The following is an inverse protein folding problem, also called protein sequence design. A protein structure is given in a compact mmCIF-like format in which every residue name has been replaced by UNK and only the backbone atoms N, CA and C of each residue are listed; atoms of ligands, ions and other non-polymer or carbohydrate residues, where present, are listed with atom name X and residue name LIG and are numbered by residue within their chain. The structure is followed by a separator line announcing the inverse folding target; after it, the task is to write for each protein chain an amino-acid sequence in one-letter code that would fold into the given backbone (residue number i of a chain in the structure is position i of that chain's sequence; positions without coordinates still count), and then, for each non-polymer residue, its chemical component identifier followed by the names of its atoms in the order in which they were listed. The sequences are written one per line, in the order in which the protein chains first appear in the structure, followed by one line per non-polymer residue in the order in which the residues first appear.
data_IF_008252048020
#
_entry.id   IF_008252048020
#
_cell.length_a   1.000
_cell.length_b   1.000
_cell.length_c   1.000
_cell.angle_alpha   90.00
_cell.angle_beta   90.00
_cell.angle_gamma   90.00
#
_symmetry.space_group_name_H-M   'P 1'
#
loop_
_entity.id
_entity.type
_entity.pdbx_description
1 polymer ?
#
# COMPACT_ATOMS: atom_id res chain seq x y z
N UNK A 1 -3.82 12.58 -31.78
CA UNK A 1 -2.54 12.79 -30.18
C UNK A 1 -3.07 12.54 -29.14
N UNK A 2 -3.13 11.29 -28.43
CA UNK A 2 -3.74 11.02 -27.37
C UNK A 2 -3.18 12.02 -25.68
N UNK A 3 -3.68 12.44 -25.81
CA UNK A 3 -3.01 13.58 -24.40
C UNK A 3 -3.01 12.75 -23.62
N UNK A 4 -1.75 12.26 -22.96
CA UNK A 4 -1.53 11.63 -21.60
C UNK A 4 -1.34 12.71 -20.53
N UNK A 5 -2.54 12.81 -20.15
CA UNK A 5 -2.68 14.02 -19.13
C UNK A 5 -1.71 13.14 -17.92
N UNK A 6 -0.72 14.41 -17.80
CA UNK A 6 0.46 13.90 -16.40
C UNK A 6 -0.58 14.13 -15.09
N UNK A 7 -1.41 13.19 -15.23
CA UNK A 7 -1.81 13.15 -13.20
C UNK A 7 -0.86 12.13 -12.78
N UNK A 8 0.36 12.99 -12.37
CA UNK A 8 0.87 12.13 -10.87
C UNK A 8 -0.22 11.35 -10.00
N UNK A 9 -0.59 10.20 -9.88
CA UNK A 9 -1.89 10.12 -8.36
C UNK A 9 -0.53 9.13 -7.96
N UNK A 10 -0.49 9.42 -6.91
CA UNK A 10 -0.09 8.23 -5.83
C UNK A 10 -1.21 7.38 -5.92
N UNK A 11 -0.91 5.82 -6.15
CA UNK A 11 -1.52 5.04 -5.98
C UNK A 11 -2.29 4.91 -4.47
N UNK A 12 -3.73 5.09 -4.31
CA UNK A 12 -4.41 4.86 -2.84
C UNK A 12 -3.88 3.21 -2.21
N UNK A 13 -3.51 2.09 -3.33
CA UNK A 13 -3.56 1.03 -2.79
C UNK A 13 -2.10 0.76 -3.87
N UNK A 14 -1.49 -0.01 -2.94
CA UNK A 14 0.05 -1.13 -3.94
C UNK A 14 -0.67 -1.57 -4.71
N UNK A 15 -1.99 -2.23 -5.00
CA UNK A 15 -1.98 -3.27 -5.75
C UNK A 15 -3.14 -3.03 -7.21
N UNK A 16 -3.05 -1.29 -7.02
CA UNK A 16 -4.03 -0.74 -8.24
C UNK A 16 -3.11 -0.63 -9.75
N UNK A 17 -3.06 -1.72 -10.87
CA UNK A 17 -2.40 -1.30 -12.04
C UNK A 17 -2.51 0.41 -12.75
N UNK A 18 -1.76 0.34 -12.86
CA UNK A 18 -0.98 2.27 -13.39
C UNK A 18 -1.77 2.16 -14.49
N UNK A 19 -1.52 1.18 -15.70
CA UNK A 19 -1.82 1.25 -17.03
C UNK A 19 -2.47 0.09 -17.50
N UNK A 20 -3.76 -0.38 -16.86
CA UNK A 20 -4.47 -1.80 -16.91
C UNK A 20 -4.65 -2.12 -18.74
N UNK A 21 -4.76 -0.96 -19.53
CA UNK A 21 -4.81 -0.98 -20.82
C UNK A 21 -3.67 -1.35 -21.72
N UNK A 22 -2.38 -1.86 -21.02
CA UNK A 22 -1.09 -2.58 -21.42
C UNK A 22 -1.02 -3.60 -20.68
N UNK A 23 -0.78 -4.01 -19.59
CA UNK A 23 -0.25 -4.76 -18.67
C UNK A 23 -1.75 -5.68 -17.85
N UNK A 24 -2.68 -5.67 -18.20
CA UNK A 24 -3.72 -5.84 -17.18
C UNK A 24 -4.49 -4.96 -16.16
N UNK A 25 -5.70 -5.61 -15.15
CA UNK A 25 -6.22 -5.30 -14.38
C UNK A 25 -5.37 -5.65 -12.98
N UNK A 26 -4.50 -6.63 -13.20
CA UNK A 26 -3.78 -6.90 -12.13
C UNK A 26 -2.19 -6.75 -12.90
N UNK A 27 -1.90 -5.61 -13.55
CA UNK A 27 -0.50 -5.11 -14.22
C UNK A 27 0.08 -4.47 -12.83
N UNK A 28 1.29 -3.79 -13.29
CA UNK A 28 2.32 -3.25 -12.42
C UNK A 28 1.54 -1.95 -11.81
N UNK A 29 1.77 -1.61 -10.69
CA UNK A 29 1.46 -0.54 -10.00
C UNK A 29 2.69 0.75 -10.52
N UNK A 30 2.75 2.13 -10.43
CA UNK A 30 3.45 2.81 -10.31
C UNK A 30 5.09 2.24 -10.27
N UNK A 31 5.24 1.94 -8.67
CA UNK A 31 6.41 1.56 -8.30
C UNK A 31 7.34 0.55 -9.51
N UNK A 32 6.17 -0.98 -9.93
CA UNK A 32 6.68 -1.75 -11.03
C UNK A 32 7.17 -1.08 -12.08
N UNK A 33 6.22 -0.39 -12.70
CA UNK A 33 6.92 0.51 -13.97
C UNK A 33 7.93 1.83 -13.83
N UNK A 34 8.34 2.09 -12.39
CA UNK A 34 9.22 2.59 -12.36
C UNK A 34 10.67 2.01 -12.45
N UNK A 35 10.39 0.89 -11.76
CA UNK A 35 11.17 -0.17 -11.61
C UNK A 35 11.83 -0.97 -13.24
N UNK A 36 10.64 -0.94 -13.42
CA UNK A 36 10.76 -1.63 -15.02
C UNK A 36 11.19 -0.84 -16.38
N UNK A 37 10.76 0.38 -15.67
CA UNK A 37 11.56 1.60 -16.62
C UNK A 37 13.41 1.54 -16.42
N UNK A 38 13.76 2.11 -15.31
CA UNK A 38 15.33 3.06 -15.26
C UNK A 38 15.65 1.99 -14.14
N UNK A 39 15.49 0.59 -14.13
CA UNK A 39 15.98 -0.57 -13.47
C UNK A 39 16.56 -0.25 -11.88
N UNK A 40 16.08 1.08 -11.53
CA UNK A 40 16.35 1.97 -10.14
C UNK A 40 15.78 1.11 -9.01
N UNK A 41 16.10 1.31 -7.72
CA UNK A 41 15.89 0.57 -6.69
C UNK A 41 14.48 1.14 -6.32
N UNK A 42 13.01 0.82 -6.00
CA UNK A 42 11.72 1.40 -5.91
C UNK A 42 10.59 0.88 -5.09
N UNK A 43 10.02 1.97 -4.66
CA UNK A 43 9.81 1.80 -3.68
C UNK A 43 8.04 2.28 -3.52
N UNK A 44 6.79 1.09 -3.05
CA UNK A 44 5.49 1.15 -3.29
C UNK A 44 5.16 1.41 -1.85
N UNK A 45 3.56 2.17 -2.20
CA UNK A 45 2.81 2.46 -0.92
C UNK A 45 1.52 2.30 -1.10
N UNK A 46 0.97 2.18 0.16
CA UNK A 46 -0.94 2.45 -0.19
C UNK A 46 -1.64 1.10 0.59
N UNK A 47 -2.02 1.61 1.64
CA UNK A 47 -3.63 0.82 2.02
C UNK A 47 -2.44 -0.53 2.57
N UNK A 48 -1.09 -0.79 2.92
CA UNK A 48 -0.93 -1.83 3.39
C UNK A 48 -1.40 -2.54 4.80
N UNK A 49 -1.26 -3.25 4.81
CA UNK A 49 -2.10 -4.52 6.28
C UNK A 49 -3.24 -3.96 6.58
N UNK A 50 -4.05 -2.88 5.62
CA UNK A 50 -5.20 -2.39 6.30
C UNK A 50 -6.45 -2.72 4.83
N UNK A 51 -8.08 -2.97 5.71
CA UNK A 51 -8.92 -3.24 4.60
C UNK A 51 -9.51 -1.94 3.79
N UNK A 52 -8.90 -0.61 4.53
CA UNK A 52 -9.98 0.63 3.90
C UNK A 52 -8.91 0.99 3.40
N UNK A 53 -9.24 1.93 2.55
CA UNK A 53 -8.04 2.98 1.37
C UNK A 53 -8.41 4.27 2.25
N UNK A 54 -7.45 4.91 1.76
CA UNK A 54 -6.97 6.12 2.47
C UNK A 54 -8.23 7.44 2.66
N UNK A 55 -8.46 7.71 1.65
CA UNK A 55 -10.21 8.07 1.07
C UNK A 55 -11.18 8.38 1.84
N UNK A 56 -11.26 6.82 2.40
CA UNK A 56 -12.42 6.48 3.28
C UNK A 56 -12.04 6.59 4.59
N UNK A 57 -10.64 6.59 5.21
CA UNK A 57 -10.43 7.42 6.51
C UNK A 57 -10.40 8.66 6.82
N UNK A 58 -9.97 9.08 5.73
CA UNK A 58 -10.08 10.75 5.65
C UNK A 58 -11.86 11.43 5.88
N UNK A 59 -12.40 10.54 5.30
CA UNK A 59 -14.06 10.70 5.63
C UNK A 59 -14.46 10.26 6.86
N UNK A 60 -14.14 9.54 7.75
CA UNK A 60 -13.80 9.11 9.02
C UNK A 60 -14.48 7.73 9.28
N UNK A 61 -13.92 6.90 8.23
CA UNK A 61 -13.83 4.97 8.40
C UNK A 61 -12.78 4.72 9.18
N UNK A 62 -13.26 3.84 10.10
CA UNK A 62 -11.99 2.97 10.50
C UNK A 62 -11.84 1.76 9.50
N UNK A 63 -10.41 1.61 9.59
CA UNK A 63 -10.03 0.29 8.69
C UNK A 63 -9.57 -0.77 9.76
N UNK A 64 -9.57 -1.94 9.30
CA UNK A 64 -9.51 -3.40 10.07
C UNK A 64 -8.04 -3.96 9.33
N UNK A 65 -7.05 -5.17 10.03
CA UNK A 65 -6.17 -5.07 9.33
C UNK A 65 -6.82 -6.14 8.62
N UNK A 66 -5.55 -6.16 7.29
CA UNK A 66 -6.00 -7.05 6.12
C UNK A 66 -4.74 -8.11 5.92
N UNK A 67 -5.12 -9.14 5.13
CA UNK A 67 -3.86 -10.04 5.05
C UNK A 67 -3.02 -9.04 3.94
N UNK A 68 -1.70 -9.66 4.14
CA UNK A 68 -0.63 -9.73 3.41
C UNK A 68 -0.25 -10.28 1.99
N UNK A 69 -1.17 -11.22 1.77
CA UNK A 69 -0.98 -12.38 0.71
C UNK A 69 -0.47 -11.96 -0.66
N UNK A 70 -1.35 -10.86 -0.69
CA UNK A 70 -1.48 -10.09 -2.09
C UNK A 70 0.19 -9.54 -2.33
N UNK A 71 0.23 -8.71 -1.14
CA UNK A 71 1.85 -7.70 -1.35
C UNK A 71 3.14 -8.81 -1.28
N UNK A 72 2.78 -9.86 -0.18
CA UNK A 72 3.94 -10.84 -0.68
C UNK A 72 3.93 -11.49 -2.09
N UNK A 73 3.19 -11.48 -2.57
CA UNK A 73 2.74 -12.48 -4.22
C UNK A 73 3.46 -11.12 -5.45
N UNK A 74 3.31 -9.75 -4.89
CA UNK A 74 3.72 -8.59 -5.95
C UNK A 74 5.21 -8.69 -5.60
N UNK A 75 5.81 -8.47 -4.20
CA UNK A 75 7.40 -8.49 -4.03
C UNK A 75 8.35 -9.35 -4.66
N UNK A 76 7.54 -11.01 -4.52
CA UNK A 76 8.16 -12.41 -5.10
C UNK A 76 8.03 -12.10 -6.35
N UNK A 77 7.35 -11.39 -7.29
CA UNK A 77 7.85 -11.10 -8.45
C UNK A 77 8.24 -9.59 -8.96
N UNK A 78 9.01 -9.86 -7.25
CA UNK A 78 9.74 -8.20 -7.88
C UNK A 78 9.52 -7.18 -8.45
N UNK A 79 8.16 -7.20 -8.70
CA UNK A 79 7.58 -5.65 -8.95
C UNK A 79 7.82 -4.73 -8.25
N UNK A 80 8.55 -4.87 -6.89
CA UNK A 80 9.06 -3.10 -6.14
C UNK A 80 10.07 -3.94 -4.68
N UNK A 81 11.14 -3.30 -4.76
CA UNK A 81 11.70 -3.36 -3.72
C UNK A 81 11.24 -3.08 -2.45
N UNK A 82 11.16 -2.24 -1.93
CA UNK A 82 10.32 -2.02 -0.88
C UNK A 82 8.51 -1.49 -0.46
N UNK A 83 8.34 -1.71 0.47
CA UNK A 83 6.75 -1.26 0.81
C UNK A 83 6.95 -0.37 1.97
N UNK A 84 6.21 1.23 1.53
CA UNK A 84 6.30 2.12 2.69
C UNK A 84 5.22 1.88 3.58
N UNK A 85 5.20 1.52 5.06
CA UNK A 85 3.74 0.96 5.92
C UNK A 85 3.43 2.65 6.59
N UNK A 86 2.35 3.12 6.68
CA UNK A 86 1.66 4.49 7.45
C UNK A 86 0.76 4.35 8.16
N UNK A 87 -0.55 4.06 7.77
CA UNK A 87 -1.44 4.08 8.70
C UNK A 87 -1.93 3.09 9.97
N UNK A 88 -1.05 2.03 8.88
CA UNK A 88 -0.87 0.63 10.35
C UNK A 88 0.11 0.52 11.54
N UNK A 89 0.98 1.11 10.90
CA UNK A 89 2.23 1.91 12.38
C UNK A 89 1.63 2.65 13.17
N UNK A 90 0.86 3.90 12.72
CA UNK A 90 0.22 4.82 13.44
C UNK A 90 -0.70 4.65 14.15
N UNK A 91 -1.19 3.87 14.35
CA UNK A 91 -2.20 3.12 15.28
C UNK A 91 -1.68 1.75 16.13
N UNK A 92 -0.92 1.25 15.73
CA UNK A 92 -0.06 0.24 16.29
C UNK A 92 1.72 0.31 16.05
N UNK A 93 2.34 0.84 16.96
CA UNK A 93 3.76 1.01 16.79
C UNK A 93 4.68 -0.17 16.61
N UNK A 94 4.29 -1.48 17.42
CA UNK A 94 4.55 -2.54 17.70
C UNK A 94 4.14 -3.59 16.24
N UNK A 95 3.32 -2.96 15.37
CA UNK A 95 3.08 -3.71 14.02
C UNK A 95 4.09 -4.35 13.54
N UNK A 96 5.15 -4.23 12.98
CA UNK A 96 6.56 -4.23 12.40
C UNK A 96 6.97 -6.00 13.32
N UNK A 97 6.66 -5.85 14.65
CA UNK A 97 7.20 -6.48 15.67
C UNK A 97 5.81 -8.16 15.32
N UNK A 98 5.08 -7.51 15.37
CA UNK A 98 3.16 -8.77 15.22
C UNK A 98 3.63 -9.54 13.83
N UNK A 99 3.65 -8.48 12.75
CA UNK A 99 3.55 -9.11 11.35
C UNK A 99 5.19 -10.65 11.78
N UNK A 100 6.10 -9.60 12.15
CA UNK A 100 7.05 -10.70 12.34
C UNK A 100 6.70 -11.84 12.87
N UNK A 101 6.32 -12.21 14.30
CA UNK A 101 6.27 -13.12 15.23
C UNK A 101 4.97 -13.80 14.72
N UNK A 102 4.23 -13.06 13.31
CA UNK A 102 3.14 -14.16 12.97
C UNK A 102 1.70 -13.66 13.84
N UNK A 103 2.05 -12.51 14.84
CA UNK A 103 0.85 -12.59 16.18
C UNK A 103 -0.18 -11.69 14.82
N UNK A 104 -0.79 -11.64 14.35
CA UNK A 104 -1.89 -11.04 13.56
C UNK A 104 -3.12 -10.53 14.20
N UNK A 105 -3.66 -11.73 14.96
CA UNK A 105 -4.52 -11.40 16.22
C UNK A 105 -4.62 -10.29 16.74
N UNK A 106 -3.65 -9.77 16.77
CA UNK A 106 -3.26 -8.73 18.10
C UNK A 106 -3.45 -7.60 17.45
N UNK A 107 -3.26 -7.70 16.02
CA UNK A 107 -3.26 -6.30 15.36
C UNK A 107 -4.05 -5.19 15.44
N UNK A 108 -3.80 -4.04 15.64
CA UNK A 108 -5.32 -3.30 15.60
C UNK A 108 -5.91 -2.95 15.41
N UNK A 109 -7.34 -2.36 15.03
CA UNK A 109 -7.84 -1.26 13.89
C UNK A 109 -7.05 0.28 13.72
N UNK A 110 -7.32 0.48 12.55
CA UNK A 110 -6.95 1.80 12.48
C UNK A 110 -8.19 2.79 12.61
N UNK A 111 -8.12 3.92 13.60
CA UNK A 111 -9.19 5.16 13.56
C UNK A 111 -8.67 6.43 13.20
N UNK A 112 -9.20 7.09 12.62
CA UNK A 112 -8.84 8.88 12.43
C UNK A 112 -8.13 9.43 13.25
N UNK A 113 -8.83 9.42 14.64
CA UNK A 113 -8.38 9.61 15.66
C UNK A 113 -6.54 9.47 15.92
N UNK A 114 -6.29 8.76 15.51
CA UNK A 114 -5.28 8.50 16.00
C UNK A 114 -3.85 9.01 14.68
N UNK A 115 -4.68 10.15 13.72
CA UNK A 115 -4.12 11.33 13.13
C UNK A 115 -3.57 12.69 14.30
N UNK A 116 -4.56 12.62 15.21
CA UNK A 116 -3.97 13.68 16.63
C UNK A 116 -3.02 13.43 17.63
N UNK A 117 -2.96 11.68 17.58
CA UNK A 117 -2.00 11.33 18.75
C UNK A 117 -0.68 10.68 18.08
N UNK A 118 0.24 11.16 19.00
CA UNK A 118 1.59 10.86 18.86
C UNK A 118 1.96 10.04 20.32
N UNK A 119 2.06 8.82 19.78
CA UNK A 119 2.60 7.55 21.21
C UNK A 119 3.77 7.79 21.42
#
# INVERSE_FOLDING_TARGET
MTQISRHQRSSGRFWEAEYPQIDGENGLNFAGWAKKVTGAATISVGSVGLSGDLLSTFGGESSTPASLDNLLERMERDEFDLIAIGRAILSDPEWVTKIRSGDTSSLKDFSPAALGELY
#
